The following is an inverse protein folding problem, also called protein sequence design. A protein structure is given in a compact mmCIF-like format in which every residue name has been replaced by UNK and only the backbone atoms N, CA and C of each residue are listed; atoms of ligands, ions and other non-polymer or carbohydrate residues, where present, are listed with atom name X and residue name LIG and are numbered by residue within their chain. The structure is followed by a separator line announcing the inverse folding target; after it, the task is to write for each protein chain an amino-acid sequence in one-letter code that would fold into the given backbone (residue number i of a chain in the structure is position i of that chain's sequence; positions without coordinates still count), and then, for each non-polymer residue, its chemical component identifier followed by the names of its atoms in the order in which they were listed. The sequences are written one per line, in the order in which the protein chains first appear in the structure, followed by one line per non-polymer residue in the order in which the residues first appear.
data_IF_290056706456
#
_entry.id   IF_290056706456
#
_cell.length_a   1.000
_cell.length_b   1.000
_cell.length_c   1.000
_cell.angle_alpha   90.00
_cell.angle_beta   90.00
_cell.angle_gamma   90.00
#
_symmetry.space_group_name_H-M   'P 1'
#
loop_
_entity.id
_entity.type
_entity.pdbx_description
1 polymer ?
#
# COMPACT_ATOMS: atom_id res chain seq x y z
N UNK A 1 2.56 -37.27 -14.45
CA UNK A 1 3.75 -36.66 -14.41
C UNK A 1 3.22 -36.15 -15.54
N UNK A 2 3.02 -34.93 -15.54
CA UNK A 2 2.77 -33.67 -16.80
C UNK A 2 3.90 -33.04 -17.14
N UNK A 3 4.55 -32.32 -17.93
CA UNK A 3 5.47 -31.86 -18.22
C UNK A 3 4.86 -30.12 -17.97
N UNK A 4 5.35 -29.39 -17.09
CA UNK A 4 5.44 -28.21 -16.92
C UNK A 4 6.56 -27.74 -17.73
N UNK A 5 5.90 -26.80 -18.07
CA UNK A 5 7.61 -26.04 -18.82
C UNK A 5 8.19 -25.21 -18.35
N UNK A 6 9.58 -25.15 -18.79
CA UNK A 6 10.73 -24.11 -18.14
C UNK A 6 10.19 -22.71 -17.53
N UNK A 7 9.96 -22.81 -16.10
CA UNK A 7 10.07 -21.39 -15.14
C UNK A 7 10.82 -20.73 -15.85
N UNK A 8 10.21 -19.22 -16.48
CA UNK A 8 10.84 -18.30 -17.29
C UNK A 8 12.03 -17.67 -16.09
N UNK A 9 12.32 -18.14 -14.86
CA UNK A 9 13.46 -17.01 -14.15
C UNK A 9 14.89 -18.25 -14.32
N UNK A 10 15.11 -18.71 -15.45
CA UNK A 10 15.84 -19.58 -16.01
C UNK A 10 16.51 -18.19 -16.56
N UNK A 11 17.67 -18.17 -15.61
CA UNK A 11 19.17 -17.97 -16.07
C UNK A 11 19.87 -16.62 -16.03
N UNK A 12 19.44 -15.24 -15.96
CA UNK A 12 19.88 -13.76 -16.52
C UNK A 12 19.40 -13.02 -15.42
N UNK A 13 18.47 -12.82 -14.80
CA UNK A 13 18.24 -11.70 -14.23
C UNK A 13 17.71 -12.14 -12.85
N UNK A 14 18.03 -10.95 -11.34
CA UNK A 14 17.31 -11.21 -10.04
C UNK A 14 15.24 -11.28 -10.43
N UNK A 15 14.74 -12.63 -10.24
CA UNK A 15 13.38 -12.67 -10.73
C UNK A 15 13.00 -13.43 -9.08
N UNK A 16 11.58 -12.70 -8.76
CA UNK A 16 10.93 -13.26 -7.48
C UNK A 16 9.77 -14.20 -7.79
N UNK A 17 10.42 -15.39 -7.29
CA UNK A 17 9.77 -17.11 -7.45
C UNK A 17 8.37 -16.96 -6.70
N UNK A 18 7.29 -17.35 -6.49
CA UNK A 18 6.75 -17.72 -5.63
C UNK A 18 5.89 -19.12 -5.93
N UNK A 19 6.35 -19.81 -4.56
CA UNK A 19 5.83 -21.20 -5.25
C UNK A 19 4.74 -21.67 -3.99
N UNK A 20 3.70 -21.94 -4.49
CA UNK A 20 2.45 -22.36 -4.33
C UNK A 20 2.85 -24.33 -4.00
N UNK A 21 2.41 -24.75 -2.09
CA UNK A 21 2.68 -25.70 -1.53
C UNK A 21 1.30 -26.15 -1.17
N UNK A 22 0.54 -27.06 -1.53
CA UNK A 22 -0.40 -27.47 -0.67
C UNK A 22 -0.64 -28.44 0.03
N UNK A 23 -1.02 -28.39 1.42
CA UNK A 23 -1.44 -29.57 2.37
C UNK A 23 -2.98 -29.46 3.15
N UNK A 24 -2.99 -30.32 3.24
CA UNK A 24 -5.05 -30.96 3.85
C UNK A 24 -5.21 -30.00 4.91
N UNK A 25 -4.64 -29.18 5.23
CA UNK A 25 -5.36 -27.90 6.66
C UNK A 25 -4.49 -26.82 6.87
N UNK A 26 -3.83 -26.60 6.38
CA UNK A 26 -3.09 -25.30 6.10
C UNK A 26 -2.06 -25.41 5.22
N UNK A 27 -2.90 -24.19 4.44
CA UNK A 27 -1.79 -23.66 2.51
C UNK A 27 -0.94 -22.58 3.43
N UNK A 28 -0.05 -22.66 3.03
CA UNK A 28 1.89 -22.21 3.44
C UNK A 28 1.69 -21.76 1.96
N UNK A 29 1.85 -20.52 1.36
CA UNK A 29 2.54 -19.95 0.58
C UNK A 29 3.99 -19.27 0.75
N UNK A 30 4.97 -20.04 -0.19
CA UNK A 30 6.13 -19.84 0.09
C UNK A 30 6.80 -18.51 -1.15
N UNK A 31 7.31 -17.51 -0.94
CA UNK A 31 7.92 -16.31 -1.71
C UNK A 31 9.27 -16.84 -1.70
N UNK A 32 10.18 -17.12 -2.79
CA UNK A 32 11.74 -16.98 -2.51
C UNK A 32 12.09 -16.32 -3.78
N UNK A 33 13.56 -15.35 -2.84
CA UNK A 33 14.20 -14.58 -3.55
C UNK A 33 14.84 -15.68 -4.57
N UNK A 34 15.19 -15.48 -5.90
CA UNK A 34 16.35 -16.75 -6.12
C UNK A 34 17.17 -14.92 -7.47
N UNK A 35 18.60 -14.83 -6.91
CA UNK A 35 19.45 -14.39 -7.04
C UNK A 35 20.06 -13.74 -5.43
N UNK A 36 21.19 -12.61 -6.49
CA UNK A 36 21.87 -11.70 -4.88
C UNK A 36 20.50 -11.42 -4.42
N UNK A 37 20.62 -11.74 -2.87
CA UNK A 37 19.82 -10.67 -2.29
C UNK A 37 20.31 -9.18 -1.63
N UNK A 38 21.49 -8.58 -2.26
CA UNK A 38 22.03 -7.64 -1.82
C UNK A 38 21.75 -6.56 -3.20
N UNK A 39 20.40 -6.03 -3.17
CA UNK A 39 19.89 -5.22 -3.99
C UNK A 39 20.70 -3.95 -4.35
N UNK A 40 21.03 -3.32 -5.24
CA UNK A 40 21.42 -2.34 -4.79
C UNK A 40 20.50 -1.13 -4.65
N UNK A 41 18.83 -0.87 -5.65
CA UNK A 41 18.10 0.04 -4.79
C UNK A 41 17.12 -1.34 -4.44
N UNK A 42 16.33 -0.52 -3.85
CA UNK A 42 14.97 -1.95 -3.06
C UNK A 42 13.97 -1.80 -3.95
N UNK A 43 13.30 -2.82 -4.01
CA UNK A 43 11.83 -3.35 -5.19
C UNK A 43 10.60 -3.61 -4.30
N UNK A 44 9.76 -2.78 -4.95
CA UNK A 44 8.44 -3.68 -4.44
C UNK A 44 7.88 -4.68 -5.34
N UNK A 45 7.42 -5.29 -4.74
CA UNK A 45 6.53 -6.44 -5.69
C UNK A 45 5.12 -6.43 -5.07
N UNK A 46 3.88 -7.15 -6.04
CA UNK A 46 2.53 -7.09 -5.46
C UNK A 46 2.13 -8.43 -6.21
N UNK A 47 2.08 -9.40 -5.30
CA UNK A 47 1.65 -10.63 -5.25
C UNK A 47 0.28 -10.43 -5.06
N UNK A 48 -0.35 -10.91 -6.61
CA UNK A 48 -1.54 -11.56 -6.24
C UNK A 48 -2.25 -13.24 -6.45
N UNK A 49 -2.74 -13.16 -5.73
CA UNK A 49 -3.19 -14.74 -5.37
C UNK A 49 -4.95 -14.54 -5.79
N UNK A 50 -5.31 -15.10 -6.58
CA UNK A 50 -7.06 -15.34 -7.12
C UNK A 50 -7.04 -17.03 -7.26
N UNK A 51 -8.17 -16.97 -6.13
CA UNK A 51 -9.10 -18.64 -6.28
C UNK A 51 -10.10 -18.55 -7.28
N UNK A 52 -9.99 -19.35 -8.70
CA UNK A 52 -10.86 -19.49 -9.60
C UNK A 52 -11.72 -20.76 -8.94
N UNK A 53 -13.31 -20.76 -8.04
CA UNK A 53 -13.97 -21.58 -8.02
C UNK A 53 -14.92 -22.25 -9.25
N UNK A 54 -14.48 -23.53 -9.42
CA UNK A 54 -14.79 -24.38 -10.61
C UNK A 54 -16.09 -24.61 -10.27
N UNK A 55 -17.19 -24.46 -11.72
CA UNK A 55 -18.16 -25.20 -12.14
C UNK A 55 -18.46 -26.66 -11.54
N UNK A 56 -20.36 -26.38 -10.87
CA UNK A 56 -20.71 -27.37 -10.32
C UNK A 56 -22.10 -27.19 -10.68
N UNK A 57 -22.29 -27.53 -12.16
CA UNK A 57 -23.49 -27.70 -12.48
C UNK A 57 -24.10 -29.16 -12.75
N UNK A 58 -24.71 -29.31 -11.13
CA UNK A 58 -25.61 -29.96 -11.47
C UNK A 58 -26.95 -29.65 -12.04
N UNK A 59 -27.21 -30.00 -13.07
CA UNK A 59 -28.27 -30.12 -14.09
C UNK A 59 -28.83 -31.52 -13.89
N UNK A 60 -30.29 -31.24 -13.09
CA UNK A 60 -31.19 -32.74 -13.07
C UNK A 60 -31.11 -33.72 -12.87
N UNK A 61 -30.93 -34.73 -12.32
CA UNK A 61 -31.86 -35.91 -12.08
C UNK A 61 -32.10 -36.09 -10.81
N UNK A 62 -33.52 -35.82 -11.18
CA UNK A 62 -34.47 -36.02 -10.22
C UNK A 62 -34.44 -36.03 -8.74
N UNK A 63 -34.75 -35.09 -7.78
CA UNK A 63 -35.76 -34.93 -6.99
C UNK A 63 -35.15 -33.56 -6.20
N UNK A 64 -36.44 -32.80 -5.25
CA UNK A 64 -36.31 -31.46 -5.29
C UNK A 64 -35.45 -31.33 -4.09
N UNK A 65 -34.84 -29.95 -4.34
CA UNK A 65 -33.77 -29.22 -3.34
C UNK A 65 -33.40 -28.57 -4.20
N UNK A 66 -33.52 -26.76 -4.38
CA UNK A 66 -33.50 -25.80 -4.86
C UNK A 66 -31.96 -25.21 -3.54
N UNK A 67 -30.64 -26.31 -3.80
CA UNK A 67 -29.46 -26.09 -2.89
C UNK A 67 -29.17 -24.08 -4.01
N UNK A 68 -28.79 -23.44 -3.44
CA UNK A 68 -28.18 -22.26 -3.71
C UNK A 68 -26.70 -22.45 -3.52
N UNK A 69 -25.91 -22.31 -5.03
CA UNK A 69 -24.32 -22.92 -4.41
C UNK A 69 -23.71 -21.21 -4.95
N UNK A 70 -23.36 -20.49 -3.69
CA UNK A 70 -22.45 -19.59 -3.98
C UNK A 70 -20.91 -20.08 -4.09
N UNK A 71 -20.40 -19.05 -4.87
CA UNK A 71 -19.25 -18.72 -5.15
C UNK A 71 -18.24 -17.41 -4.93
N UNK A 72 -17.90 -17.62 -4.05
CA UNK A 72 -16.74 -16.51 -3.23
C UNK A 72 -15.08 -16.50 -3.92
N UNK A 73 -15.15 -16.13 -5.07
CA UNK A 73 -13.66 -15.84 -5.77
C UNK A 73 -12.97 -15.14 -4.65
N UNK A 74 -12.17 -15.71 -3.37
CA UNK A 74 -11.46 -14.76 -2.78
C UNK A 74 -10.15 -14.84 -3.89
N UNK A 75 -9.59 -12.83 -4.01
CA UNK A 75 -8.76 -12.57 -4.48
C UNK A 75 -7.57 -11.46 -3.19
N UNK A 76 -6.53 -11.99 -2.97
CA UNK A 76 -5.80 -11.42 -1.96
C UNK A 76 -4.65 -10.97 -2.63
N UNK A 77 -3.65 -9.71 -2.47
CA UNK A 77 -2.66 -9.01 -2.67
C UNK A 77 -1.83 -8.76 -1.03
N UNK A 78 -0.67 -9.61 -1.44
CA UNK A 78 0.31 -9.11 -0.46
C UNK A 78 1.47 -8.29 -1.60
N UNK A 79 2.08 -7.32 -0.56
CA UNK A 79 3.04 -6.44 -1.12
C UNK A 79 4.50 -6.88 -0.29
N UNK A 80 5.44 -6.95 -1.10
CA UNK A 80 6.40 -7.83 -0.81
C UNK A 80 7.83 -6.77 -0.78
N UNK A 81 8.40 -5.72 0.20
CA UNK A 81 8.99 -4.73 0.03
C UNK A 81 10.35 -5.67 0.37
N UNK A 82 11.54 -5.35 -0.89
CA UNK A 82 12.53 -5.38 -0.67
C UNK A 82 13.50 -4.57 -0.38
N UNK A 83 14.03 -4.65 1.05
CA UNK A 83 15.14 -3.23 1.00
C UNK A 83 16.80 -3.46 -0.12
N UNK A 84 16.73 -2.20 -0.03
CA UNK A 84 18.62 -2.25 -0.56
C UNK A 84 19.36 -3.00 0.49
N UNK A 85 20.84 -3.32 0.22
CA UNK A 85 21.62 -3.31 1.13
C UNK A 85 22.41 -2.45 2.47
N UNK A 86 21.99 -1.15 1.12
CA UNK A 86 22.85 -0.03 2.03
C UNK A 86 22.08 1.26 1.91
N UNK A 87 21.84 1.94 3.10
CA UNK A 87 21.33 3.44 2.99
C UNK A 87 20.29 3.73 4.01
N UNK A 88 19.54 4.97 4.02
CA UNK A 88 18.39 5.01 4.73
C UNK A 88 16.90 5.61 3.68
N UNK A 89 15.80 5.47 4.19
CA UNK A 89 15.01 6.03 3.46
C UNK A 89 15.04 7.85 3.24
N UNK A 90 14.34 8.42 3.04
CA UNK A 90 14.72 9.70 2.19
C UNK A 90 13.94 10.34 1.85
N UNK A 91 12.71 10.37 2.61
CA UNK A 91 11.44 10.84 1.89
C UNK A 91 11.41 12.29 1.99
N UNK A 92 10.52 13.01 1.05
CA UNK A 92 10.59 14.59 1.13
C UNK A 92 9.23 14.87 0.85
N UNK A 93 8.66 15.43 1.63
CA UNK A 93 7.49 16.32 1.01
C UNK A 93 7.45 17.74 0.18
N UNK A 94 7.44 18.09 -1.68
CA UNK A 94 7.59 18.75 -1.82
C UNK A 94 7.00 19.69 -2.13
N UNK A 95 5.23 18.95 -1.84
CA UNK A 95 4.50 19.79 -2.09
C UNK A 95 3.19 19.29 -1.44
N UNK A 96 2.06 20.18 -0.44
CA UNK A 96 1.32 19.70 0.18
C UNK A 96 0.03 20.99 -0.24
N UNK A 97 -1.39 20.60 -0.38
CA UNK A 97 -2.39 21.69 -0.46
C UNK A 97 -3.66 20.63 0.27
N UNK A 98 -4.75 21.84 0.83
CA UNK A 98 -5.98 21.24 1.05
C UNK A 98 -7.11 21.13 0.16
N UNK A 99 -7.26 19.95 0.07
CA UNK A 99 -8.40 19.94 -0.85
C UNK A 99 -9.88 19.34 -0.23
N UNK A 100 -10.93 19.78 -0.80
CA UNK A 100 -12.18 19.25 -0.86
C UNK A 100 -13.00 18.31 -1.79
N UNK A 101 -13.53 17.03 -1.36
CA UNK A 101 -13.71 16.13 -2.67
C UNK A 101 -15.74 17.00 -2.86
N UNK A 102 -16.10 16.18 -3.55
CA UNK A 102 -17.39 16.81 -3.74
C UNK A 102 -18.95 16.57 -2.72
N UNK A 103 -18.29 15.66 -1.70
CA UNK A 103 -19.15 15.53 -0.59
C UNK A 103 -18.89 16.73 0.40
N UNK A 104 -17.78 17.20 0.22
CA UNK A 104 -17.04 18.60 1.40
C UNK A 104 -16.23 18.10 1.99
N UNK A 105 -15.55 16.59 1.82
CA UNK A 105 -14.91 16.36 3.15
C UNK A 105 -13.57 17.03 2.70
N UNK A 106 -12.61 17.26 3.62
CA UNK A 106 -11.29 17.76 3.80
C UNK A 106 -10.24 16.26 3.87
N UNK A 107 -9.44 16.63 2.61
CA UNK A 107 -8.30 15.91 2.36
C UNK A 107 -7.19 16.72 1.74
N UNK A 108 -5.89 16.52 2.53
CA UNK A 108 -4.35 17.09 2.19
C UNK A 108 -3.94 16.20 1.14
N UNK A 109 -3.71 16.92 -0.25
CA UNK A 109 -2.98 15.94 -1.17
C UNK A 109 -1.85 16.62 -0.76
N UNK A 110 -0.62 15.28 -1.10
CA UNK A 110 0.68 15.71 -0.80
C UNK A 110 1.44 15.12 -1.88
N UNK A 111 2.58 15.68 -2.47
CA UNK A 111 3.72 14.64 -3.42
C UNK A 111 5.13 14.84 -2.75
N UNK A 112 4.61 13.62 -2.27
CA UNK A 112 6.16 12.90 -1.47
C UNK A 112 7.04 12.12 -2.08
N UNK A 113 7.99 12.85 -2.52
CA UNK A 113 9.78 11.89 -3.01
C UNK A 113 10.40 11.13 -2.05
N UNK A 114 11.04 10.45 -3.21
CA UNK A 114 12.07 9.22 -2.40
C UNK A 114 13.19 9.39 -3.20
N UNK A 115 13.99 10.27 -2.63
CA UNK A 115 15.60 10.67 -3.30
C UNK A 115 16.63 9.34 -2.82
N UNK A 116 16.24 8.67 -1.70
CA UNK A 116 17.22 7.13 -1.96
C UNK A 116 16.93 6.14 -2.37
N UNK A 117 17.83 4.58 -2.28
CA UNK A 117 17.98 3.60 -2.82
C UNK A 117 16.86 2.66 -1.93
N UNK A 118 16.43 3.08 -1.08
CA UNK A 118 15.42 2.41 -0.34
C UNK A 118 14.47 2.52 -0.38
N UNK A 119 13.08 1.75 -0.28
CA UNK A 119 11.65 2.11 0.04
C UNK A 119 11.26 2.65 1.10
N UNK A 120 10.55 3.94 1.07
CA UNK A 120 10.22 4.76 2.42
C UNK A 120 8.73 3.89 2.06
N UNK A 121 8.04 3.38 3.55
CA UNK A 121 7.43 3.23 4.56
C UNK A 121 6.38 4.88 5.11
N UNK A 122 5.67 4.99 4.64
CA UNK A 122 4.76 5.98 5.41
C UNK A 122 4.42 5.37 6.92
N UNK A 123 4.03 4.04 7.23
CA UNK A 123 3.38 3.50 8.14
C UNK A 123 4.69 3.02 9.22
N UNK A 124 5.85 3.68 8.76
CA UNK A 124 7.05 3.32 10.00
C UNK A 124 7.46 4.69 10.46
N UNK A 125 6.64 6.05 10.19
CA UNK A 125 6.46 7.32 10.64
C UNK A 125 5.60 8.04 11.25
N UNK A 126 5.26 9.01 11.63
CA UNK A 126 4.30 9.70 12.41
C UNK A 126 4.01 10.67 11.01
N UNK A 127 3.38 11.11 10.49
CA UNK A 127 2.47 12.22 9.52
C UNK A 127 1.94 13.47 10.05
N UNK A 128 2.45 14.35 10.64
CA UNK A 128 2.18 15.76 10.62
C UNK A 128 1.46 16.13 10.09
N UNK A 129 -0.02 17.03 9.83
CA UNK A 129 -0.66 18.11 9.29
C UNK A 129 -0.95 19.30 9.70
N UNK A 130 -0.23 19.86 9.18
CA UNK A 130 -0.19 21.37 10.10
C UNK A 130 -1.19 22.46 9.07
N UNK A 131 -2.11 23.16 9.57
CA UNK A 131 -3.03 24.44 8.55
C UNK A 131 -2.65 25.51 9.05
N UNK A 132 -2.26 26.60 7.93
CA UNK A 132 -1.85 27.93 8.46
C UNK A 132 -3.52 28.65 7.88
N UNK A 133 -3.02 30.21 8.61
CA UNK A 133 -4.24 31.23 7.97
C UNK A 133 -3.45 32.15 7.12
N UNK A 134 -4.24 33.01 6.64
CA UNK A 134 -3.68 34.34 5.87
C UNK A 134 -1.81 34.54 6.19
N UNK A 135 -2.15 35.11 8.04
CA UNK A 135 -0.84 35.29 8.71
C UNK A 135 0.17 34.69 9.01
N UNK A 136 0.00 33.28 8.16
CA UNK A 136 1.10 32.10 8.24
C UNK A 136 0.77 31.69 9.74
N UNK A 137 -0.05 32.07 10.43
CA UNK A 137 -0.23 31.57 12.13
C UNK A 137 -0.32 30.06 12.06
N UNK A 138 -0.51 29.06 12.48
CA UNK A 138 -0.82 27.87 12.85
C UNK A 138 -2.28 27.61 13.33
N UNK A 139 -3.10 27.45 12.87
CA UNK A 139 -4.89 27.31 13.52
C UNK A 139 -5.09 25.86 13.53
N UNK A 140 -4.51 25.14 13.30
CA UNK A 140 -4.99 23.33 13.51
C UNK A 140 -3.65 22.90 13.25
N UNK A 141 -3.85 21.36 13.71
CA UNK A 141 -2.83 20.25 13.32
C UNK A 141 -3.24 18.90 13.96
N UNK A 142 -2.54 17.79 12.98
CA UNK A 142 -3.21 16.47 13.51
C UNK A 142 -2.06 15.79 13.07
N UNK A 143 -1.99 14.86 14.06
CA UNK A 143 -0.81 13.60 13.72
C UNK A 143 -1.24 12.40 13.18
N UNK A 144 -1.06 11.73 12.51
CA UNK A 144 -1.52 10.34 11.90
C UNK A 144 -0.22 9.63 12.72
N UNK A 145 -0.50 8.76 13.47
CA UNK A 145 0.07 7.41 14.12
C UNK A 145 0.63 6.25 12.67
N UNK A 146 1.71 5.81 13.24
CA UNK A 146 1.15 4.68 12.13
C UNK A 146 0.01 3.57 11.38
N UNK A 147 -0.51 3.47 12.74
CA UNK A 147 -1.75 3.02 12.81
C UNK A 147 -3.05 3.78 11.53
N UNK A 148 -2.94 4.97 12.17
CA UNK A 148 -3.85 6.02 11.44
C UNK A 148 -3.78 5.81 10.18
N UNK A 149 -2.03 6.12 9.79
CA UNK A 149 -1.82 5.80 8.39
C UNK A 149 -1.73 4.93 7.60
N UNK A 150 -1.92 3.56 8.05
CA UNK A 150 -1.97 2.09 6.87
C UNK A 150 -3.84 2.09 7.19
N UNK A 151 -4.38 2.76 8.34
CA UNK A 151 -6.38 2.70 7.96
C UNK A 151 -6.26 3.78 6.64
N UNK A 152 -6.09 5.07 7.08
CA UNK A 152 -6.04 6.12 5.79
C UNK A 152 -5.34 6.13 3.92
N UNK A 153 -4.19 5.69 4.29
CA UNK A 153 -3.14 5.53 2.95
C UNK A 153 -2.83 4.13 2.76
N UNK A 154 -3.19 3.39 3.12
CA UNK A 154 -2.48 2.01 3.39
C UNK A 154 -0.99 2.28 3.85
N UNK A 155 0.00 1.22 2.93
CA UNK A 155 1.70 0.88 3.73
C UNK A 155 2.32 2.67 3.03
N UNK A 156 1.68 4.08 2.40
CA UNK A 156 2.09 4.55 1.90
C UNK A 156 3.54 4.96 1.69
N UNK A 157 3.72 3.09 0.72
CA UNK A 157 4.85 3.11 -0.37
C UNK A 157 5.27 4.42 -0.89
N UNK A 158 6.45 4.95 -1.23
CA UNK A 158 7.21 5.88 -1.83
C UNK A 158 8.79 4.77 -2.55
N UNK A 159 8.63 4.78 -3.40
CA UNK A 159 9.36 3.72 -4.26
C UNK A 159 10.78 4.66 -4.23
N UNK A 160 12.35 4.06 -4.31
CA UNK A 160 13.42 5.10 -4.66
C UNK A 160 13.48 5.49 -6.19
N UNK A 161 13.69 6.67 -5.90
CA UNK A 161 14.06 7.66 -6.94
C UNK A 161 12.64 7.80 -7.56
N UNK A 162 11.49 8.05 -6.77
CA UNK A 162 10.48 8.32 -7.41
C UNK A 162 9.70 9.41 -6.80
N UNK A 163 8.11 9.72 -7.08
CA UNK A 163 7.66 10.41 -6.56
C UNK A 163 6.12 9.95 -6.28
N UNK A 164 5.14 10.02 -5.16
CA UNK A 164 3.83 9.33 -5.15
C UNK A 164 3.11 10.64 -4.41
N UNK A 165 1.74 11.12 -4.82
CA UNK A 165 0.97 11.53 -4.53
C UNK A 165 -0.11 10.72 -3.64
N UNK A 166 -0.27 11.35 -2.28
CA UNK A 166 -0.52 10.75 -1.17
C UNK A 166 -1.82 11.55 -0.73
N UNK A 167 -3.11 11.13 -0.41
CA UNK A 167 -3.93 11.93 0.10
C UNK A 167 -4.44 11.40 1.75
N UNK A 168 -4.43 12.44 2.46
CA UNK A 168 -4.37 11.99 3.70
C UNK A 168 -6.24 12.59 4.15
N UNK A 169 -6.79 11.98 4.19
CA UNK A 169 -8.33 12.29 4.69
C UNK A 169 -8.22 12.93 5.80
N UNK A 170 -8.81 14.25 6.21
CA UNK A 170 -8.74 15.22 7.33
C UNK A 170 -10.01 14.84 8.19
N UNK A 171 -10.44 13.75 9.45
CA UNK A 171 -11.56 13.82 10.41
C UNK A 171 -12.06 14.77 10.44
N UNK A 172 -13.09 15.40 10.93
CA UNK A 172 -13.70 16.21 11.18
C UNK A 172 -13.25 17.78 11.47
N UNK A 173 -12.53 18.24 10.43
CA UNK A 173 -11.64 19.88 10.19
C UNK A 173 -13.07 20.67 10.41
N UNK A 174 -13.03 20.78 11.46
CA UNK A 174 -13.70 21.92 12.03
C UNK A 174 -14.35 23.40 11.08
N UNK A 175 -15.52 23.39 10.80
CA UNK A 175 -16.02 24.48 9.55
C UNK A 175 -15.45 25.84 9.76
N UNK A 176 -15.13 26.52 10.91
CA UNK A 176 -14.01 27.88 11.04
C UNK A 176 -12.43 27.90 10.51
N UNK A 177 -12.26 26.38 10.80
CA UNK A 177 -10.64 26.42 10.51
C UNK A 177 -10.76 25.89 9.32
N UNK A 178 -11.46 25.61 7.93
CA UNK A 178 -11.74 25.11 7.06
C UNK A 178 -12.04 26.59 6.08
N UNK A 179 -12.15 27.13 6.96
CA UNK A 179 -12.62 28.73 6.26
C UNK A 179 -11.67 29.72 6.09
N UNK A 180 -10.62 29.57 7.14
CA UNK A 180 -9.89 30.46 7.39
C UNK A 180 -8.43 29.66 6.96
N UNK A 181 -8.34 28.16 6.47
CA UNK A 181 -7.60 27.83 5.86
C UNK A 181 -6.95 28.76 4.49
N UNK A 182 -5.65 29.22 4.73
CA UNK A 182 -4.56 29.47 3.59
C UNK A 182 -3.68 28.27 2.54
N UNK A 183 -3.11 27.77 3.82
CA UNK A 183 -2.11 26.72 3.26
C UNK A 183 -2.02 25.37 4.78
N UNK A 184 -1.19 24.88 4.08
CA UNK A 184 -1.19 23.25 4.56
C UNK A 184 0.29 22.69 4.24
N UNK A 185 0.83 22.27 5.43
CA UNK A 185 1.87 21.24 5.54
C UNK A 185 1.84 20.32 5.84
N UNK A 186 2.67 19.28 5.33
CA UNK A 186 2.85 17.68 5.90
C UNK A 186 4.09 17.66 6.43
N UNK A 187 4.12 17.23 7.24
CA UNK A 187 5.54 16.29 8.00
C UNK A 187 5.65 15.53 8.00
N UNK A 188 7.13 14.63 7.89
CA UNK A 188 7.02 13.63 8.19
C UNK A 188 8.36 13.47 8.75
N UNK A 189 7.84 12.41 10.17
CA UNK A 189 8.43 12.61 11.44
C UNK A 189 8.98 11.33 11.77
N UNK A 190 10.28 10.90 12.09
CA UNK A 190 10.27 9.93 13.40
C UNK A 190 9.63 9.51 14.08
N UNK A 191 8.55 8.00 14.01
CA UNK A 191 7.70 7.88 15.19
C UNK A 191 8.42 7.61 16.21
N UNK A 192 8.17 8.35 17.53
CA UNK A 192 8.61 8.13 18.79
C UNK A 192 8.59 6.86 19.03
N UNK A 193 10.02 6.80 19.79
CA UNK A 193 9.75 5.35 20.27
C UNK A 193 9.85 5.28 21.70
#
# INVERSE_FOLDING_TARGET
IPNSKPDICEQTYPCLTVNISFAISEETIYVQWRGNPALPVGKTYKISISQILAKDDRSNEKGGGTAFKFRVALAFGAIVNMRAAKGNPKPLVQSSRLVFDGAGKAFVEALVTNSSHQNFLMVQADSLITIYDANNSRIWSYTYTPNDTVESVGLGIVQPNRARRIKFPIPNLPAHIARQAKSVKLEIRPSAK
#
